data_IF_117192355510
#
_entry.id   IF_117192355510
#
_cell.length_a   1.000
_cell.length_b   1.000
_cell.length_c   1.000
_cell.angle_alpha   90.00
_cell.angle_beta   90.00
_cell.angle_gamma   90.00
#
_symmetry.space_group_name_H-M   'P 1'
#
loop_
_entity.id
_entity.type
_entity.pdbx_description
1 polymer ?
#
# COMPACT_ATOMS: atom_id res chain seq x y z
N UNK A 1 27.36 53.96 22.50
CA UNK A 1 28.07 52.99 22.35
C UNK A 1 28.28 52.16 21.31
N UNK A 2 29.29 52.04 20.86
CA UNK A 2 30.53 51.65 19.44
C UNK A 2 29.39 50.48 19.36
N UNK A 3 29.19 50.50 18.11
CA UNK A 3 29.16 49.38 16.98
C UNK A 3 30.39 48.66 16.83
N UNK A 4 30.96 47.09 16.63
CA UNK A 4 32.33 46.27 16.56
C UNK A 4 31.74 46.06 14.52
N UNK A 5 32.70 46.46 14.09
CA UNK A 5 33.10 46.06 12.68
C UNK A 5 32.67 44.89 12.31
N UNK A 6 32.32 45.05 10.36
CA UNK A 6 32.03 43.92 9.82
C UNK A 6 33.47 42.82 9.41
N UNK A 7 33.30 41.51 10.02
CA UNK A 7 33.91 40.25 9.78
C UNK A 7 33.39 40.08 8.05
N UNK A 8 34.21 40.13 6.77
CA UNK A 8 33.63 39.71 5.69
C UNK A 8 34.77 38.54 5.06
N UNK A 9 33.24 37.43 5.43
CA UNK A 9 34.19 35.99 5.11
C UNK A 9 33.50 35.85 3.46
N UNK A 10 34.37 35.24 2.78
CA UNK A 10 34.35 35.18 0.91
C UNK A 10 33.19 34.23 0.56
N UNK A 11 31.98 34.86 0.15
CA UNK A 11 31.15 34.67 -0.86
C UNK A 11 31.58 33.53 -2.03
N UNK A 12 31.89 31.63 -1.46
CA UNK A 12 31.86 30.64 -2.43
C UNK A 12 30.53 31.00 -3.33
N UNK A 13 30.49 31.38 -4.58
CA UNK A 13 29.82 31.69 -5.34
C UNK A 13 28.92 30.21 -6.06
N UNK A 14 27.77 30.09 -5.39
CA UNK A 14 26.73 29.44 -5.54
C UNK A 14 25.55 29.98 -5.84
N UNK A 15 25.88 30.26 -7.64
CA UNK A 15 25.17 30.70 -8.20
C UNK A 15 23.65 30.13 -8.45
N UNK A 16 22.72 30.87 -8.19
CA UNK A 16 21.19 30.50 -7.71
C UNK A 16 20.48 30.00 -6.08
N UNK A 17 20.23 31.74 -5.89
CA UNK A 17 18.64 31.70 -4.79
C UNK A 17 17.61 31.68 -6.26
N UNK A 18 17.08 30.96 -5.75
CA UNK A 18 15.31 31.05 -6.06
C UNK A 18 14.40 30.03 -5.28
N UNK A 19 13.87 30.62 -4.33
CA UNK A 19 12.74 29.72 -3.46
C UNK A 19 11.45 30.30 -4.52
N UNK A 20 11.06 28.94 -5.00
CA UNK A 20 9.44 28.55 -5.44
C UNK A 20 8.55 29.83 -5.72
N UNK A 21 8.48 29.72 -6.98
CA UNK A 21 6.73 30.18 -7.57
C UNK A 21 6.23 29.22 -8.14
N UNK A 22 4.82 29.21 -7.99
CA UNK A 22 3.54 28.46 -8.32
C UNK A 22 3.68 28.32 -9.93
N UNK A 23 4.45 28.61 -10.86
CA UNK A 23 3.88 28.22 -12.38
C UNK A 23 5.51 29.11 -12.97
N UNK A 24 6.26 27.83 -13.32
CA UNK A 24 7.47 28.16 -14.15
C UNK A 24 7.34 26.74 -15.18
N UNK A 25 7.59 26.68 -16.37
CA UNK A 25 8.02 26.44 -17.84
C UNK A 25 9.29 25.05 -16.95
N UNK A 26 8.72 23.88 -17.30
CA UNK A 26 9.59 23.21 -17.44
C UNK A 26 10.58 23.01 -17.94
N UNK A 27 11.97 23.33 -17.73
CA UNK A 27 13.36 23.19 -18.38
C UNK A 27 13.95 21.92 -18.15
N UNK A 28 13.95 21.04 -18.95
CA UNK A 28 14.00 19.65 -19.19
C UNK A 28 15.85 19.83 -19.31
N UNK A 29 16.90 19.21 -18.66
CA UNK A 29 18.12 19.32 -18.42
C UNK A 29 18.72 18.93 -19.97
N UNK A 30 19.42 19.80 -20.30
CA UNK A 30 19.85 19.64 -21.85
C UNK A 30 21.30 18.40 -21.75
N UNK A 31 21.47 18.10 -20.46
CA UNK A 31 22.45 17.07 -20.24
C UNK A 31 21.31 15.54 -20.18
N UNK A 32 22.71 14.42 -20.58
CA UNK A 32 21.72 13.24 -19.54
C UNK A 32 21.86 13.08 -18.00
N UNK A 33 20.90 13.12 -17.30
CA UNK A 33 20.71 13.06 -15.82
C UNK A 33 19.84 11.29 -15.55
N UNK A 34 20.84 10.98 -14.43
CA UNK A 34 19.95 9.69 -13.98
C UNK A 34 18.37 10.17 -13.18
N UNK A 35 18.26 10.95 -12.99
CA UNK A 35 17.25 11.54 -12.32
C UNK A 35 15.61 11.29 -13.31
N UNK A 36 15.12 10.54 -12.81
CA UNK A 36 13.59 10.29 -13.43
C UNK A 36 12.46 11.42 -12.53
N UNK A 37 11.95 12.20 -12.84
CA UNK A 37 11.00 12.71 -12.63
C UNK A 37 11.50 14.48 -11.92
N UNK A 38 11.13 14.79 -10.09
CA UNK A 38 11.01 16.36 -10.25
C UNK A 38 11.18 15.95 -9.00
N UNK A 39 11.71 17.40 -8.33
CA UNK A 39 12.62 17.88 -7.47
C UNK A 39 11.94 16.91 -6.01
N UNK A 40 10.85 17.25 -6.11
CA UNK A 40 9.58 16.74 -5.08
C UNK A 40 9.11 14.97 -5.51
N UNK A 41 9.26 14.60 -6.67
CA UNK A 41 9.11 13.29 -6.88
C UNK A 41 10.15 12.80 -7.79
N UNK A 42 10.91 11.92 -7.32
CA UNK A 42 12.04 11.22 -8.39
C UNK A 42 12.40 10.30 -7.74
N UNK A 43 12.97 9.14 -9.09
CA UNK A 43 14.16 8.20 -8.80
C UNK A 43 15.38 8.52 -9.03
N UNK A 44 16.48 8.03 -9.25
CA UNK A 44 17.64 8.06 -9.67
C UNK A 44 18.20 6.79 -10.00
N UNK A 45 18.37 6.74 -11.47
CA UNK A 45 18.66 5.43 -12.19
C UNK A 45 19.94 5.33 -11.95
N UNK A 46 20.18 4.04 -11.11
CA UNK A 46 21.62 3.46 -11.25
C UNK A 46 21.91 2.12 -11.74
N UNK A 47 23.09 2.09 -12.13
CA UNK A 47 23.92 0.90 -12.79
C UNK A 47 22.95 -0.62 -12.40
N UNK A 48 23.11 -1.74 -13.00
CA UNK A 48 22.29 -2.95 -12.89
C UNK A 48 20.93 -2.95 -13.05
N UNK A 49 20.53 -1.94 -13.21
CA UNK A 49 19.00 -1.38 -13.02
C UNK A 49 18.27 -1.17 -12.07
N UNK A 50 19.38 -0.97 -10.76
CA UNK A 50 18.93 -0.16 -9.74
C UNK A 50 18.34 1.08 -9.39
N UNK A 51 17.03 1.42 -9.09
CA UNK A 51 17.21 2.70 -8.55
C UNK A 51 16.76 3.17 -7.17
N UNK A 52 17.32 4.39 -6.85
CA UNK A 52 17.54 4.90 -5.07
C UNK A 52 16.01 5.88 -5.42
N UNK A 53 15.35 5.59 -4.88
CA UNK A 53 13.58 6.00 -4.22
C UNK A 53 13.65 6.80 -3.07
N UNK A 54 15.18 6.65 -2.52
CA UNK A 54 15.08 7.86 -0.99
C UNK A 54 14.58 9.56 -1.26
N UNK A 55 14.75 10.03 -2.45
CA UNK A 55 14.55 11.00 -2.25
C UNK A 55 15.31 12.01 -1.31
N UNK A 56 16.90 11.30 -1.34
CA UNK A 56 17.95 12.05 -0.58
C UNK A 56 18.51 13.24 -1.00
N UNK A 57 17.72 13.85 -2.20
CA UNK A 57 18.24 15.12 -2.84
C UNK A 57 17.33 16.51 -1.38
N UNK A 58 16.35 15.89 -0.91
CA UNK A 58 15.61 16.67 -0.44
C UNK A 58 14.63 16.31 0.72
N UNK A 59 14.87 15.05 1.45
CA UNK A 59 15.09 14.44 1.93
C UNK A 59 16.07 14.14 3.01
N UNK A 60 16.18 14.08 3.82
CA UNK A 60 17.05 12.81 5.35
C UNK A 60 16.71 11.67 5.42
N UNK A 61 17.92 11.10 5.04
CA UNK A 61 17.86 9.16 4.97
C UNK A 61 18.33 8.70 6.23
N UNK A 62 18.09 7.81 6.89
CA UNK A 62 18.48 7.41 8.10
C UNK A 62 19.44 5.79 7.71
N UNK A 63 18.99 4.32 7.48
CA UNK A 63 19.46 3.51 6.98
C UNK A 63 19.03 2.71 5.57
N UNK A 64 18.84 3.53 4.87
CA UNK A 64 18.44 2.87 3.23
C UNK A 64 18.64 1.42 3.14
N UNK A 65 17.58 0.68 2.91
CA UNK A 65 17.42 -0.65 2.42
C UNK A 65 17.34 -1.11 0.93
N UNK A 66 18.45 -1.79 0.14
CA UNK A 66 18.60 -2.20 -1.10
C UNK A 66 17.67 -3.40 -1.20
N UNK A 67 16.50 -3.20 -1.79
CA UNK A 67 15.53 -4.37 -1.67
C UNK A 67 15.71 -5.22 -3.52
N UNK A 68 16.17 -6.16 -3.46
CA UNK A 68 15.77 -7.19 -4.20
C UNK A 68 14.61 -7.08 -4.82
N UNK A 69 14.34 -7.11 -6.32
CA UNK A 69 13.02 -6.97 -7.30
C UNK A 69 13.00 -8.27 -8.06
N UNK A 70 12.10 -8.99 -8.45
CA UNK A 70 11.89 -9.65 -9.69
C UNK A 70 11.62 -9.48 -10.69
N UNK A 71 11.12 -8.11 -10.89
CA UNK A 71 10.42 -7.46 -12.38
C UNK A 71 11.95 -7.04 -13.19
N UNK A 72 11.39 -6.00 -13.43
CA UNK A 72 12.09 -5.77 -15.36
C UNK A 72 13.10 -4.81 -14.28
N UNK A 73 13.20 -3.94 -13.19
CA UNK A 73 13.63 -3.20 -12.15
C UNK A 73 14.14 -4.38 -11.41
N UNK A 74 15.51 -4.59 -11.08
CA UNK A 74 15.99 -5.63 -10.14
C UNK A 74 16.84 -5.53 -9.00
N UNK A 75 16.80 -4.02 -8.58
CA UNK A 75 16.71 -3.33 -6.89
C UNK A 75 15.81 -1.95 -6.69
N UNK A 76 15.33 -1.76 -6.04
CA UNK A 76 15.26 -0.28 -5.15
C UNK A 76 16.17 -0.19 -3.94
N UNK A 77 16.32 1.33 -3.81
CA UNK A 77 16.89 1.57 -2.75
C UNK A 77 15.59 2.63 -2.09
N UNK A 78 15.28 1.43 -0.70
CA UNK A 78 14.25 2.80 -0.24
C UNK A 78 14.50 3.16 1.39
N UNK A 79 14.00 4.09 1.71
CA UNK A 79 14.16 4.79 2.87
C UNK A 79 12.91 4.10 3.96
N UNK A 80 13.43 3.39 4.81
CA UNK A 80 12.55 3.07 5.68
C UNK A 80 11.26 3.42 6.32
N UNK A 81 11.71 5.13 6.69
CA UNK A 81 11.25 5.57 7.59
C UNK A 81 9.59 6.35 6.87
N UNK A 82 10.12 6.61 5.31
CA UNK A 82 9.02 6.66 3.89
C UNK A 82 8.65 5.56 3.34
N UNK A 83 8.36 4.40 3.88
CA UNK A 83 8.10 2.97 3.38
C UNK A 83 6.57 2.64 4.73
N UNK A 84 6.00 1.73 3.67
CA UNK A 84 4.62 0.93 4.45
C UNK A 84 4.55 -0.47 3.64
N UNK A 85 4.30 -1.51 4.48
CA UNK A 85 3.34 -2.38 4.10
C UNK A 85 1.92 -2.14 4.03
N UNK A 86 1.40 -2.45 3.07
CA UNK A 86 -0.22 -2.32 2.86
C UNK A 86 -1.06 -3.67 2.52
N UNK A 87 -1.82 -3.85 3.73
CA UNK A 87 -2.04 -5.49 3.47
C UNK A 87 -3.84 -5.13 3.34
N UNK A 88 -4.36 -5.71 2.37
CA UNK A 88 -5.83 -5.32 2.01
C UNK A 88 -6.62 -6.81 1.91
N UNK A 89 -7.70 -6.30 2.67
CA UNK A 89 -8.81 -7.13 2.85
C UNK A 89 -8.69 -8.77 3.08
N UNK A 90 -7.69 -8.80 3.86
CA UNK A 90 -7.05 -10.23 4.51
C UNK A 90 -8.02 -10.86 5.74
N UNK A 91 -9.55 -10.59 5.41
CA UNK A 91 -10.63 -10.63 6.33
C UNK A 91 -10.98 -11.87 6.53
N UNK A 92 -12.02 -12.69 7.70
CA UNK A 92 -12.82 -13.48 7.58
C UNK A 92 -13.43 -13.77 6.38
N UNK A 93 -14.54 -12.99 6.47
CA UNK A 93 -15.12 -12.84 4.86
C UNK A 93 -14.67 -13.47 3.55
N UNK A 94 -13.30 -13.29 3.49
CA UNK A 94 -12.91 -13.97 1.75
C UNK A 94 -11.67 -14.94 2.27
N UNK A 95 -12.16 -15.44 3.62
CA UNK A 95 -10.46 -16.68 3.88
C UNK A 95 -10.72 -17.17 4.62
N UNK A 96 -11.85 -17.00 4.81
CA UNK A 96 -12.84 -18.06 6.25
C UNK A 96 -13.30 -19.64 5.03
N UNK A 97 -12.92 -20.85 5.67
CA UNK A 97 -13.19 -21.43 4.79
C UNK A 97 -14.43 -21.93 4.63
N UNK A 98 -15.38 -21.64 5.32
CA UNK A 98 -16.96 -22.17 5.74
C UNK A 98 -17.40 -20.67 4.32
N UNK A 99 -17.10 -19.40 4.26
CA UNK A 99 -17.52 -18.14 3.31
C UNK A 99 -17.10 -18.23 2.59
N UNK A 100 -15.76 -18.29 2.16
CA UNK A 100 -15.27 -18.06 0.61
C UNK A 100 -14.03 -19.70 1.00
N UNK A 101 -14.68 -20.89 0.31
CA UNK A 101 -14.13 -22.32 0.39
C UNK A 101 -13.04 -22.56 -0.89
N UNK A 102 -13.26 -21.81 -1.77
CA UNK A 102 -12.15 -21.50 -3.11
C UNK A 102 -11.00 -20.73 -2.91
N UNK A 103 -10.98 -19.72 -1.21
CA UNK A 103 -9.74 -18.85 -1.74
C UNK A 103 -8.42 -19.35 -1.03
N UNK A 104 -8.23 -20.46 -1.55
CA UNK A 104 -6.82 -21.61 -0.41
C UNK A 104 -5.42 -20.69 -0.79
N UNK A 105 -5.52 -19.90 -2.12
CA UNK A 105 -4.14 -18.91 -2.30
C UNK A 105 -3.83 -17.99 -1.54
N UNK A 106 -5.33 -17.33 -1.02
CA UNK A 106 -5.59 -16.08 0.66
C UNK A 106 -5.00 -16.72 1.64
N UNK A 107 -5.44 -18.03 1.46
CA UNK A 107 -4.80 -18.69 3.16
C UNK A 107 -3.61 -19.40 3.04
N UNK A 108 -2.93 -19.25 1.80
CA UNK A 108 -1.59 -19.62 1.45
C UNK A 108 -0.73 -18.58 2.29
N UNK A 109 -1.31 -17.49 1.67
CA UNK A 109 -0.19 -15.94 1.65
C UNK A 109 -0.60 -15.52 3.46
N UNK A 110 -1.27 -15.55 3.88
CA UNK A 110 -1.22 -15.71 5.31
C UNK A 110 -0.22 -15.83 6.10
N UNK A 111 0.79 -16.83 5.82
CA UNK A 111 1.97 -17.01 6.87
C UNK A 111 3.26 -15.93 6.17
N UNK A 112 3.43 -15.87 4.79
CA UNK A 112 4.96 -14.85 4.32
C UNK A 112 4.15 -13.59 4.53
N UNK A 113 2.91 -13.30 4.72
CA UNK A 113 1.87 -11.96 5.31
C UNK A 113 2.71 -11.64 6.86
N UNK A 114 2.26 -12.96 7.77
CA UNK A 114 2.66 -12.40 9.04
C UNK A 114 4.59 -12.48 9.34
N UNK A 115 5.36 -13.21 8.53
CA UNK A 115 6.36 -12.53 8.53
C UNK A 115 6.99 -11.05 7.76
N UNK A 116 5.88 -10.88 6.54
CA UNK A 116 6.18 -9.35 6.07
C UNK A 116 5.75 -8.31 7.25
N UNK A 117 5.12 -8.61 8.25
CA UNK A 117 4.48 -7.89 9.03
C UNK A 117 5.66 -8.05 9.97
N UNK A 118 6.20 -8.65 10.45
CA UNK A 118 7.28 -8.76 11.43
C UNK A 118 8.62 -8.04 10.97
N UNK A 119 9.32 -8.27 10.09
CA UNK A 119 9.97 -7.42 8.96
C UNK A 119 9.80 -6.49 9.25
N UNK A 120 8.97 -5.65 8.95
CA UNK A 120 8.13 -4.39 8.69
C UNK A 120 8.75 -3.58 10.22
N UNK A 121 7.89 -4.13 10.91
CA UNK A 121 7.80 -3.57 12.27
C UNK A 121 9.26 -3.60 12.92
N UNK A 122 10.17 -4.53 12.63
CA UNK A 122 11.48 -4.49 13.34
C UNK A 122 12.57 -3.52 12.46
N UNK A 123 12.17 -2.65 11.20
CA UNK A 123 12.80 -1.59 10.37
C UNK A 123 12.35 -0.65 11.08
N UNK A 124 10.83 -0.69 11.76
CA UNK A 124 10.21 0.49 11.51
C UNK A 124 9.15 1.07 10.95
N UNK A 125 9.22 0.18 10.08
CA UNK A 125 8.31 0.49 8.96
C UNK A 125 6.91 0.14 9.28
N UNK A 126 5.94 1.02 8.34
CA UNK A 126 4.61 1.20 9.26
C UNK A 126 3.73 -0.15 8.38
N UNK A 127 3.00 -0.57 9.35
CA UNK A 127 1.63 -1.64 8.30
C UNK A 127 0.67 -1.11 8.21
N UNK A 128 0.23 -1.04 7.06
CA UNK A 128 -1.44 -0.57 7.04
C UNK A 128 -2.23 -1.98 6.84
N UNK A 129 -3.42 -1.79 7.79
CA UNK A 129 -4.41 -2.63 7.24
C UNK A 129 -5.55 -2.03 6.60
N UNK A 130 -5.63 -2.28 5.49
CA UNK A 130 -6.70 -1.62 4.77
C UNK A 130 -7.92 -2.63 4.23
N UNK A 131 -8.89 -2.69 5.15
CA UNK A 131 -10.21 -3.23 4.96
C UNK A 131 -11.70 -2.89 5.02
N UNK A 132 -12.23 -3.63 4.08
CA UNK A 132 -13.43 -3.69 3.76
C UNK A 132 -14.21 -2.86 5.35
N UNK A 133 -14.96 -2.00 5.46
CA UNK A 133 -15.61 -1.36 7.10
C UNK A 133 -16.53 -0.61 6.51
N UNK A 134 -17.70 -1.00 6.28
CA UNK A 134 -18.92 -0.41 5.61
C UNK A 134 -19.60 0.39 6.93
N UNK A 135 -19.96 1.53 6.94
CA UNK A 135 -21.05 2.13 7.32
C UNK A 135 -22.46 2.11 7.04
N UNK A 136 -23.84 2.58 7.64
CA UNK A 136 -24.62 3.04 6.99
C UNK A 136 -24.72 4.44 5.92
N UNK A 137 -23.79 5.11 5.65
CA UNK A 137 -23.79 6.23 5.10
C UNK A 137 -23.22 5.46 3.40
N UNK A 138 -22.10 4.72 3.58
CA UNK A 138 -21.67 4.08 2.42
C UNK A 138 -22.42 3.34 2.09
N UNK A 139 -23.36 2.11 2.70
CA UNK A 139 -23.93 1.72 1.84
C UNK A 139 -25.24 2.56 0.82
N UNK A 140 -25.53 3.97 1.42
CA UNK A 140 -26.27 4.38 0.56
C UNK A 140 -25.45 5.47 -0.77
N UNK A 141 -24.45 5.28 -0.83
CA UNK A 141 -23.63 5.65 -1.83
C UNK A 141 -22.55 4.50 -2.73
N UNK A 142 -22.98 3.22 -2.30
CA UNK A 142 -22.31 2.30 -2.77
C UNK A 142 -22.85 1.89 -4.06
N UNK A 143 -22.58 1.48 -5.65
CA UNK A 143 -22.69 1.26 -6.83
C UNK A 143 -24.02 0.07 -6.88
N UNK A 144 -24.84 0.14 -7.41
CA UNK A 144 -25.85 -1.09 -7.57
C UNK A 144 -25.12 -2.27 -8.54
N UNK A 145 -24.16 -2.15 -9.09
CA UNK A 145 -23.32 -2.89 -9.77
C UNK A 145 -22.38 -3.76 -8.51
N UNK A 146 -21.91 -3.04 -7.64
CA UNK A 146 -21.48 -3.58 -5.90
C UNK A 146 -22.22 -4.53 -5.36
N UNK A 147 -23.49 -3.80 -5.51
CA UNK A 147 -24.47 -4.69 -4.20
C UNK A 147 -25.11 -5.78 -5.06
N UNK A 148 -24.91 -6.22 -6.80
CA UNK A 148 -25.12 -6.86 -7.07
C UNK A 148 -23.95 -8.34 -7.27
N UNK A 149 -22.63 -7.87 -7.60
CA UNK A 149 -21.80 -8.52 -6.59
C UNK A 149 -21.64 -8.99 -5.86
N UNK A 150 -21.68 -8.69 -5.03
CA UNK A 150 -21.83 -8.82 -3.38
C UNK A 150 -22.83 -9.48 -2.63
N UNK A 151 -24.20 -10.07 -4.24
CA UNK A 151 -25.25 -10.60 -3.15
C UNK A 151 -24.88 -12.33 -3.73
N UNK A 152 -23.99 -12.54 -4.20
CA UNK A 152 -23.54 -14.00 -4.10
C UNK A 152 -24.68 -14.60 -5.58
N UNK A 153 -24.57 -13.68 -6.39
CA UNK A 153 -25.42 -14.14 -7.68
C UNK A 153 -27.17 -14.16 -7.52
N UNK A 154 -27.81 -13.69 -6.85
CA UNK A 154 -29.45 -13.41 -6.30
C UNK A 154 -29.90 -12.08 -6.73
N UNK A 155 -28.59 -11.11 -6.84
CA UNK A 155 -29.31 -9.64 -7.04
C UNK A 155 -30.61 -9.19 -6.05
N UNK A 156 -30.21 -9.59 -4.69
CA UNK A 156 -31.18 -9.07 -3.85
C UNK A 156 -30.60 -8.63 -2.75
N UNK A 157 -31.40 -7.50 -2.17
CA UNK A 157 -30.61 -6.21 -0.91
C UNK A 157 -30.59 -7.30 -0.19
N UNK A 158 -31.22 -8.96 0.14
CA UNK A 158 -31.18 -9.29 1.42
C UNK A 158 -30.04 -10.53 1.53
N UNK A 159 -29.08 -10.13 0.51
CA UNK A 159 -27.92 -10.91 0.22
C UNK A 159 -26.70 -10.21 0.45
N UNK A 160 -26.67 -8.95 -0.10
CA UNK A 160 -25.80 -8.15 -0.53
C UNK A 160 -24.84 -7.09 1.15
N UNK A 161 -24.09 -5.92 0.64
CA UNK A 161 -23.16 -5.41 1.65
C UNK A 161 -24.39 -5.08 2.88
N UNK A 162 -24.48 -5.38 3.88
CA UNK A 162 -25.01 -5.13 5.35
C UNK A 162 -26.16 -5.87 5.23
N UNK A 163 -26.44 -6.76 4.94
CA UNK A 163 -26.98 -7.86 4.97
C UNK A 163 -26.38 -9.20 6.38
N UNK A 164 -27.23 -9.33 7.01
CA UNK A 164 -27.09 -10.25 8.07
C UNK A 164 -26.84 -11.52 7.33
N UNK A 165 -25.54 -12.48 7.76
CA UNK A 165 -25.17 -13.05 7.17
C UNK A 165 -25.17 -14.84 8.05
N UNK A 166 -25.86 -14.61 9.25
CA UNK A 166 -26.42 -15.35 10.23
C UNK A 166 -25.29 -15.86 10.64
N UNK A 167 -24.93 -17.33 11.07
CA UNK A 167 -24.16 -18.18 11.76
C UNK A 167 -22.86 -19.06 11.15
N UNK A 168 -22.18 -19.18 11.68
CA UNK A 168 -21.31 -20.81 10.97
C UNK A 168 -21.66 -21.88 11.30
N UNK A 169 -20.89 -22.63 11.21
CA UNK A 169 -21.92 -24.20 11.45
C UNK A 169 -21.45 -24.47 12.82
N UNK A 170 -20.24 -23.69 13.56
CA UNK A 170 -19.91 -23.65 14.78
C UNK A 170 -20.84 -23.03 15.72
N UNK A 171 -21.78 -21.73 15.26
CA UNK A 171 -22.63 -21.22 15.89
C UNK A 171 -21.83 -19.94 15.99
N UNK A 172 -20.55 -19.77 15.44
CA UNK A 172 -20.28 -18.42 15.18
C UNK A 172 -20.83 -17.53 14.48
N UNK A 173 -21.42 -16.39 15.23
CA UNK A 173 -22.34 -15.16 14.85
C UNK A 173 -21.51 -14.45 13.33
N UNK A 174 -21.70 -14.51 12.53
CA UNK A 174 -21.02 -13.99 11.08
C UNK A 174 -20.90 -12.72 11.13
N UNK A 175 -22.14 -12.05 11.52
CA UNK A 175 -22.98 -10.46 11.75
C UNK A 175 -23.22 -9.89 10.11
N UNK A 176 -23.24 -8.77 10.09
CA UNK A 176 -23.97 -7.91 8.75
C UNK A 176 -22.38 -8.16 7.93
N UNK A 177 -22.78 -8.51 6.58
CA UNK A 177 -21.98 -8.51 5.39
C UNK A 177 -21.17 -7.72 5.54
N UNK A 178 -19.68 -7.39 5.93
CA UNK A 178 -18.37 -6.49 5.24
C UNK A 178 -18.90 -4.70 6.23
N UNK A 179 -19.66 -5.09 6.98
CA UNK A 179 -19.76 -3.63 8.30
C UNK A 179 -19.11 -3.65 9.34
N UNK A 180 -18.80 -2.39 9.69
CA UNK A 180 -17.51 -2.39 10.78
C UNK A 180 -18.00 -2.76 11.51
N UNK A 181 -17.16 -3.13 12.66
CA UNK A 181 -17.09 -4.13 14.27
C UNK A 181 -17.72 -5.66 13.55
N UNK A 182 -18.51 -6.20 12.84
CA UNK A 182 -18.88 -7.14 12.27
C UNK A 182 -17.50 -8.30 12.47
N UNK A 183 -17.77 -9.50 12.50
CA UNK A 183 -16.61 -10.71 12.73
C UNK A 183 -16.04 -10.94 11.49
N UNK A 184 -16.93 -11.29 10.29
CA UNK A 184 -16.83 -11.58 9.35
C UNK A 184 -15.64 -9.74 8.46
N UNK A 185 -15.81 -9.04 8.86
CA UNK A 185 -15.04 -8.15 8.89
C UNK A 185 -13.38 -7.66 9.30
N UNK A 186 -13.24 -8.33 10.46
CA UNK A 186 -11.71 -8.12 11.03
C UNK A 186 -11.21 -9.12 9.86
N UNK A 187 -9.70 -9.12 10.40
CA UNK A 187 -8.85 -10.02 9.82
C UNK A 187 -9.06 -11.02 10.05
N UNK A 188 -8.19 -12.10 9.13
CA UNK A 188 -9.14 -13.69 8.95
C UNK A 188 -7.73 -14.55 9.86
N UNK A 189 -8.09 -15.41 11.25
CA UNK A 189 -7.39 -16.31 11.64
C UNK A 189 -6.16 -15.49 12.83
N UNK A 190 -4.74 -16.06 12.05
CA UNK A 190 -3.65 -15.20 13.19
C UNK A 190 -3.19 -13.67 12.98
N UNK A 191 -3.86 -12.84 11.76
CA UNK A 191 -3.85 -11.79 11.05
C UNK A 191 -4.75 -10.91 12.06
N UNK A 192 -5.36 -11.40 12.61
CA UNK A 192 -6.32 -10.87 13.67
C UNK A 192 -5.37 -10.19 15.03
N UNK A 193 -4.76 -11.33 15.71
CA UNK A 193 -4.14 -10.87 16.46
C UNK A 193 -2.85 -9.79 16.34
N UNK A 194 -2.23 -10.26 14.98
CA UNK A 194 -1.12 -9.57 15.04
C UNK A 194 -1.59 -7.83 14.79
N UNK A 195 -2.64 -7.39 14.00
CA UNK A 195 -3.19 -6.45 13.79
C UNK A 195 -3.85 -5.59 15.00
N UNK A 196 -4.31 -6.32 16.00
CA UNK A 196 -4.42 -5.88 17.59
C UNK A 196 -3.47 -5.10 18.28
N UNK A 197 -2.41 -6.55 18.03
CA UNK A 197 -0.73 -5.79 19.01
C UNK A 197 -0.27 -4.97 18.15
N UNK A 198 -0.18 -4.95 16.72
CA UNK A 198 0.63 -3.75 16.07
C UNK A 198 -0.34 -2.44 16.32
N UNK A 199 -1.72 -2.57 16.11
CA UNK A 199 -1.91 -0.86 16.68
C UNK A 199 -1.76 -0.92 18.28
N UNK A 200 -2.05 -1.40 19.13
CA UNK A 200 -1.72 -1.23 20.52
C UNK A 200 -0.50 -0.66 20.22
N UNK A 201 0.46 -1.36 19.68
CA UNK A 201 1.57 -1.07 19.76
C UNK A 201 2.24 0.59 18.66
N UNK A 202 1.24 1.24 18.29
CA UNK A 202 1.80 1.71 17.39
C UNK A 202 2.74 1.52 16.37
N UNK A 203 2.88 0.69 15.79
CA UNK A 203 3.37 -0.06 14.13
C UNK A 203 2.81 -0.35 13.55
N UNK A 204 1.09 -0.16 13.24
CA UNK A 204 0.03 -0.70 12.45
C UNK A 204 -0.44 0.53 12.53
N UNK A 205 -1.57 0.55 11.57
CA UNK A 205 -2.52 1.87 10.73
C UNK A 205 -3.93 0.62 10.66
N UNK A 206 -4.90 1.29 11.37
CA UNK A 206 -6.10 0.27 10.79
C UNK A 206 -7.13 1.48 9.67
N UNK A 207 -7.46 0.77 8.26
CA UNK A 207 -8.20 1.92 7.64
C UNK A 207 -8.83 1.18 7.06
N UNK A 208 -10.29 1.58 7.43
CA UNK A 208 -11.84 1.30 6.60
C UNK A 208 -11.98 1.86 5.27
N UNK A 209 -11.90 0.93 4.48
CA UNK A 209 -12.14 1.40 2.82
C UNK A 209 -13.93 1.08 2.92
N UNK A 210 -14.41 1.68 1.99
CA UNK A 210 -15.89 1.80 1.22
C UNK A 210 -15.74 1.71 -0.09
N UNK A 211 -14.73 1.02 -1.05
CA UNK A 211 -14.68 0.78 -2.59
C UNK A 211 -13.52 -0.10 -2.63
N UNK A 212 -13.48 -0.99 -3.87
CA UNK A 212 -11.99 -1.27 -4.14
C UNK A 212 -10.81 -1.06 -3.47
N UNK A 213 -10.77 -0.10 -3.99
CA UNK A 213 -9.69 0.87 -3.62
C UNK A 213 -9.51 1.57 -2.20
N UNK A 214 -8.14 1.59 -1.25
CA UNK A 214 -8.10 1.98 -0.35
C UNK A 214 -7.63 3.66 -0.38
N UNK A 215 -7.36 3.96 -1.49
CA UNK A 215 -7.16 5.22 -2.37
C UNK A 215 -8.11 5.98 -3.40
N UNK A 216 -9.09 5.23 -3.69
CA UNK A 216 -10.16 5.45 -4.44
C UNK A 216 -10.47 7.28 -4.69
N UNK A 217 -10.67 7.59 -5.53
CA UNK A 217 -11.00 9.69 -5.26
C UNK A 217 -10.04 10.62 -5.21
N UNK A 218 -10.42 11.54 -4.46
CA UNK A 218 -9.78 13.08 -4.27
C UNK A 218 -8.91 12.30 -3.09
N UNK A 219 -9.65 11.90 -1.99
CA UNK A 219 -9.14 11.77 -0.62
C UNK A 219 -9.64 10.54 -0.20
N UNK A 220 -8.61 9.82 0.46
CA UNK A 220 -9.51 8.55 1.32
C UNK A 220 -9.03 8.60 2.73
N UNK A 221 -9.02 8.26 4.05
CA UNK A 221 -8.54 8.18 5.64
C UNK A 221 -6.73 7.61 5.27
N UNK A 222 -6.62 6.40 4.57
CA UNK A 222 -5.77 6.55 4.00
C UNK A 222 -4.70 7.19 3.25
N UNK A 223 -5.06 7.41 2.15
CA UNK A 223 -4.63 9.06 1.62
C UNK A 223 -4.13 9.69 2.51
N UNK A 224 -5.02 10.72 3.11
CA UNK A 224 -4.37 11.58 4.26
C UNK A 224 -3.51 11.42 4.74
N UNK A 225 -3.43 9.70 5.63
CA UNK A 225 -2.66 9.47 6.62
C UNK A 225 -1.16 8.95 5.79
N UNK A 226 -1.22 8.99 4.87
CA UNK A 226 0.02 8.80 3.90
C UNK A 226 0.75 10.64 3.47
N UNK A 227 -0.05 11.14 2.89
CA UNK A 227 0.21 12.53 3.06
C UNK A 227 1.28 12.98 4.22
N UNK A 228 0.03 13.23 4.78
CA UNK A 228 0.75 13.61 6.19
C UNK A 228 2.05 13.46 6.76
N UNK A 229 2.01 11.76 6.64
CA UNK A 229 3.54 11.39 7.16
C UNK A 229 4.37 11.07 6.14
N UNK A 230 4.59 11.99 5.16
CA UNK A 230 5.06 11.60 3.75
C UNK A 230 6.02 10.42 3.54
N UNK A 231 4.98 9.75 3.28
CA UNK A 231 5.17 8.53 2.45
C UNK A 231 5.15 8.25 1.04
N UNK A 232 6.22 7.76 0.87
CA UNK A 232 6.87 7.70 -0.69
C UNK A 232 6.77 6.13 -1.15
N UNK A 233 7.65 5.13 -0.48
CA UNK A 233 7.10 3.59 -1.04
C UNK A 233 6.27 2.86 -0.28
N UNK A 234 5.47 2.08 -0.96
CA UNK A 234 4.41 1.14 -0.50
C UNK A 234 4.47 -0.56 -1.05
N UNK A 235 4.16 -1.14 -0.25
CA UNK A 235 4.56 -2.88 -0.64
C UNK A 235 3.03 -3.08 -0.34
N UNK A 236 3.02 -3.59 -1.62
CA UNK A 236 1.19 -4.30 -1.45
C UNK A 236 0.72 -5.99 -1.26
N UNK A 237 0.28 -6.63 -0.61
CA UNK A 237 -0.66 -7.86 -0.71
C UNK A 237 -1.62 -7.82 -0.18
N UNK A 238 -2.61 -8.53 -0.11
CA UNK A 238 -3.73 -9.17 0.22
C UNK A 238 -4.78 -9.55 -0.72
N UNK A 239 -6.07 -9.66 -0.95
CA UNK A 239 -6.59 -10.68 -1.52
C UNK A 239 -8.14 -8.90 -1.77
N UNK A 240 -8.59 -9.02 -3.31
CA UNK A 240 -8.25 -10.09 -4.25
C UNK A 240 -7.11 -9.20 -5.03
N UNK A 241 -6.22 -10.21 -5.52
CA UNK A 241 -4.72 -9.93 -6.23
C UNK A 241 -5.05 -8.97 -7.38
N UNK A 242 -6.03 -8.72 -8.17
CA UNK A 242 -6.62 -8.51 -9.49
C UNK A 242 -8.17 -7.39 -9.38
N UNK A 243 -8.42 -7.28 -7.96
CA UNK A 243 -9.13 -6.35 -7.64
C UNK A 243 -8.80 -4.96 -6.53
N UNK A 244 -9.27 -5.54 -5.17
CA UNK A 244 -8.63 -4.78 -4.72
C UNK A 244 -7.30 -3.99 -3.71
N UNK A 245 -6.50 -5.00 -4.21
CA UNK A 245 -4.77 -4.98 -4.36
C UNK A 245 -4.81 -4.19 -5.51
N UNK A 246 -5.06 -4.73 -6.60
CA UNK A 246 -4.93 -3.83 -8.14
C UNK A 246 -5.00 -2.33 -8.11
N UNK A 247 -6.72 -2.50 -7.67
CA UNK A 247 -7.01 -1.20 -7.44
C UNK A 247 -6.45 -0.26 -6.50
N UNK A 248 -6.04 -0.55 -5.62
CA UNK A 248 -5.22 0.74 -4.25
C UNK A 248 -3.86 0.42 -5.01
N UNK A 249 -3.18 -0.35 -5.36
CA UNK A 249 -1.89 -0.26 -6.47
C UNK A 249 -2.10 0.90 -7.48
N UNK A 250 -2.79 0.75 -7.99
CA UNK A 250 -2.76 1.25 -9.57
C UNK A 250 -3.26 2.86 -9.11
N UNK A 251 -4.18 3.23 -7.80
CA UNK A 251 -5.07 4.43 -7.32
C UNK A 251 -3.36 5.04 -6.66
N UNK A 252 -2.62 4.38 -6.07
CA UNK A 252 -1.07 4.63 -5.12
C UNK A 252 -0.20 5.28 -6.69
N UNK A 253 -0.19 4.27 -7.36
CA UNK A 253 0.82 4.85 -8.53
C UNK A 253 0.58 5.91 -9.54
N UNK A 254 -1.07 6.48 -9.44
CA UNK A 254 -1.60 7.57 -10.16
C UNK A 254 -1.14 8.48 -9.30
N UNK A 255 -1.27 8.76 -7.76
CA UNK A 255 -0.84 9.13 -7.22
C UNK A 255 0.69 9.89 -6.55
N UNK A 256 1.13 9.10 -7.22
CA UNK A 256 2.91 8.91 -7.56
C UNK A 256 3.65 8.25 -6.31
N UNK A 257 3.21 7.58 -5.63
CA UNK A 257 3.96 6.84 -4.58
C UNK A 257 4.74 5.73 -5.64
N UNK A 258 5.55 5.00 -5.31
CA UNK A 258 6.51 4.28 -5.32
C UNK A 258 5.97 2.83 -5.02
N UNK A 259 5.27 1.98 -6.34
CA UNK A 259 4.01 1.01 -6.02
C UNK A 259 5.24 -0.32 -6.25
N UNK A 260 5.22 -1.23 -5.03
CA UNK A 260 5.86 -2.66 -5.36
C UNK A 260 4.64 -3.71 -4.85
N UNK A 261 4.55 -4.19 -5.75
CA UNK A 261 3.52 -5.76 -5.54
C UNK A 261 4.61 -6.84 -4.93
N UNK A 262 4.10 -7.35 -4.34
CA UNK A 262 4.70 -8.87 -3.46
C UNK A 262 4.33 -9.76 -3.74
N UNK A 263 4.90 -10.80 -4.76
CA UNK A 263 4.09 -11.75 -5.24
C UNK A 263 3.21 -12.75 -4.26
N UNK A 264 3.82 -13.44 -3.26
CA UNK A 264 3.43 -14.30 -2.36
C UNK A 264 2.23 -14.09 -1.22
N UNK A 265 2.16 -12.71 -0.82
CA UNK A 265 1.27 -12.08 0.07
C UNK A 265 0.12 -11.59 -0.55
N UNK A 266 -0.29 -11.67 -1.97
CA UNK A 266 -1.56 -11.37 -2.70
C UNK A 266 -2.14 -12.67 -3.71
N UNK A 267 -3.38 -12.61 -3.61
CA UNK A 267 -4.08 -14.32 -4.60
C UNK A 267 -5.32 -13.54 -4.46
N UNK A 268 -5.92 -14.37 -5.12
CA UNK A 268 -7.49 -14.40 -6.07
C UNK A 268 -7.83 -15.27 -6.42
N UNK A 269 -9.33 -15.81 -6.52
CA UNK A 269 -9.78 -16.69 -7.07
C UNK A 269 -10.44 -16.76 -8.37
N UNK A 270 -9.68 -15.92 -8.97
CA UNK A 270 -10.20 -15.19 -10.57
C UNK A 270 -9.09 -16.07 -11.42
N UNK A 271 -9.20 -16.34 -12.17
CA UNK A 271 -8.78 -16.71 -13.31
C UNK A 271 -7.08 -16.85 -13.06
N UNK A 272 -6.12 -17.82 -13.80
CA UNK A 272 -4.34 -17.38 -14.19
C UNK A 272 -4.29 -15.51 -14.59
N UNK A 273 -5.41 -15.90 -16.01
CA UNK A 273 -5.04 -14.30 -16.96
C UNK A 273 -4.93 -13.07 -15.99
N UNK A 274 -6.52 -13.32 -15.18
CA UNK A 274 -6.24 -12.03 -14.14
C UNK A 274 -5.14 -11.73 -13.35
N UNK A 275 -4.43 -12.70 -12.61
CA UNK A 275 -2.85 -12.28 -11.98
C UNK A 275 -1.95 -12.40 -12.54
N UNK A 276 -1.84 -12.72 -14.04
CA UNK A 276 -1.48 -12.45 -15.05
C UNK A 276 -0.70 -11.29 -15.47
N UNK A 277 -2.33 -10.30 -15.83
CA UNK A 277 -2.59 -9.65 -15.98
C UNK A 277 -1.84 -8.38 -14.98
N UNK A 278 -2.42 -8.26 -14.16
CA UNK A 278 -2.23 -7.46 -12.54
C UNK A 278 -0.36 -7.61 -12.51
N UNK A 279 -0.39 -8.78 -12.46
CA UNK A 279 1.40 -9.26 -12.51
C UNK A 279 1.92 -8.09 -13.80
N UNK A 280 1.43 -8.71 -14.66
CA UNK A 280 2.19 -7.47 -15.73
C UNK A 280 2.88 -5.93 -15.68
N UNK A 281 1.35 -5.73 -15.57
CA UNK A 281 1.29 -3.78 -15.70
C UNK A 281 1.73 -3.22 -14.13
N UNK A 282 2.20 -4.21 -13.04
CA UNK A 282 2.54 -3.95 -11.85
C UNK A 282 4.18 -3.73 -12.04
N UNK A 283 4.70 -4.48 -12.62
CA UNK A 283 6.15 -4.43 -13.12
C UNK A 283 6.56 -3.26 -13.78
N UNK A 284 5.33 -2.92 -14.80
CA UNK A 284 5.64 -1.46 -15.29
C UNK A 284 5.68 -0.67 -15.13
N UNK A 285 4.00 -0.21 -14.12
CA UNK A 285 3.97 0.76 -13.09
C UNK A 285 4.57 0.96 -12.25
N UNK A 286 5.41 -0.37 -11.82
CA UNK A 286 6.48 -0.16 -10.47
C UNK A 286 7.22 -0.88 -10.58
N UNK A 287 7.37 -1.94 -9.15
CA UNK A 287 8.21 -3.17 -9.04
C UNK A 287 7.50 -4.47 -8.46
N UNK A 288 7.63 -5.59 -8.85
CA UNK A 288 7.46 -6.58 -8.34
C UNK A 288 8.62 -7.14 -7.50
N UNK A 289 8.37 -7.75 -6.43
CA UNK A 289 9.33 -8.61 -5.80
C UNK A 289 8.07 -9.84 -4.68
N UNK A 290 9.29 -10.53 -4.28
CA UNK A 290 8.38 -11.43 -2.86
C UNK A 290 9.14 -11.22 -1.62
N UNK A 291 8.25 -11.96 -0.69
CA UNK A 291 8.28 -12.11 0.55
C UNK A 291 9.91 -11.88 1.34
N UNK A 292 10.32 -12.92 0.97
CA UNK A 292 11.62 -13.95 1.22
C UNK A 292 12.91 -12.96 0.60
N UNK A 293 12.67 -12.67 -0.65
CA UNK A 293 13.87 -11.42 -1.06
C UNK A 293 14.06 -9.95 -0.14
N UNK A 294 12.58 -9.93 -0.17
CA UNK A 294 12.78 -8.58 0.50
C UNK A 294 12.94 -8.78 2.25
N UNK A 295 12.46 -9.38 2.69
CA UNK A 295 12.87 -10.22 4.24
C UNK A 295 14.69 -10.27 4.40
N UNK A 296 14.69 -11.43 3.37
CA UNK A 296 16.53 -10.99 2.93
C UNK A 296 17.74 -9.79 3.10
N UNK A 297 16.86 -9.16 2.61
CA UNK A 297 17.51 -7.85 2.83
C UNK A 297 17.17 -7.20 4.13
N UNK A 298 16.03 -7.71 4.83
CA UNK A 298 16.05 -6.81 6.33
C UNK A 298 17.00 -7.42 7.13
N UNK A 299 17.62 -8.68 6.87
CA UNK A 299 18.28 -9.34 8.17
C UNK A 299 19.09 -9.08 8.65
#
# INVERSE_FOLDING_TARGET
>A
MKLPSQLLLPLASLSTCTLITPSDNITIPSTTTPILGNLYNHWIALPTKTYDLTRSLISPITTPLTIPMNGSRKAAIIEPSRSALVIIDMQEYFLNPELSPKAEGGRKAVEPTLKMIDGFRKKGMKVHWVNWGLDGKDLREIPPAFLAGFSGGKDSPLTTFGSDMGNLSDGTPVGKKLMRGEWNARPYGPLYEAQVQGVANGTDFFFHKNRLSGLWGAQTPLGLWLEENQMTTLFFGGVNADQCVWGTFLDAYYKGYDVVRVDDIAATTSPQSATDMVRYNANLDGFVSNSSLILSAMA
#
